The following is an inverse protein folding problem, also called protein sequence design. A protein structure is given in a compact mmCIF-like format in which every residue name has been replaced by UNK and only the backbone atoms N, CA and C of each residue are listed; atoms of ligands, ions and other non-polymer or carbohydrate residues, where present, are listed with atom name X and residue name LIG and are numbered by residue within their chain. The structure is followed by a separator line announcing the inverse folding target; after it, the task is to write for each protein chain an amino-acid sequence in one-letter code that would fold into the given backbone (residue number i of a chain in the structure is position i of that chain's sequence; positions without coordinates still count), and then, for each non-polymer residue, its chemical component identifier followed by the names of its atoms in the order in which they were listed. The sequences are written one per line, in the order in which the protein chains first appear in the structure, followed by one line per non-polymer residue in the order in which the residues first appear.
data_IF_805502003711
#
_entry.id   IF_805502003711
#
_cell.length_a   1.000
_cell.length_b   1.000
_cell.length_c   1.000
_cell.angle_alpha   90.00
_cell.angle_beta   90.00
_cell.angle_gamma   90.00
#
_symmetry.space_group_name_H-M   'P 1'
#
loop_
_entity.id
_entity.type
_entity.pdbx_description
1 polymer ?
#
# COMPACT_ATOMS: atom_id res chain seq x y z
N UNK A 1 29.22 52.25 -25.50
CA UNK A 1 29.44 51.78 -24.21
C UNK A 1 28.59 50.78 -23.88
N UNK A 2 28.42 49.36 -23.93
CA UNK A 2 27.49 47.90 -23.65
C UNK A 2 27.87 47.48 -22.34
N UNK A 3 26.74 47.68 -21.07
CA UNK A 3 26.96 47.07 -20.11
C UNK A 3 26.26 45.72 -19.93
N UNK A 4 27.14 44.30 -19.79
CA UNK A 4 27.14 43.39 -19.99
C UNK A 4 27.35 43.10 -18.00
N UNK A 5 25.48 42.50 -18.44
CA UNK A 5 24.72 41.38 -17.13
C UNK A 5 24.90 40.41 -17.28
N UNK A 6 25.96 39.88 -16.56
CA UNK A 6 26.46 38.35 -16.35
C UNK A 6 25.45 37.96 -15.34
N UNK A 7 24.14 37.21 -15.67
CA UNK A 7 23.35 36.41 -14.74
C UNK A 7 24.27 35.35 -13.91
N UNK A 8 24.51 35.00 -12.91
CA UNK A 8 24.91 34.05 -12.24
C UNK A 8 24.64 33.11 -12.34
N UNK A 9 24.85 32.35 -13.18
CA UNK A 9 23.65 30.59 -12.79
C UNK A 9 24.24 30.04 -11.55
N UNK A 10 23.00 30.35 -10.55
CA UNK A 10 23.11 29.33 -9.02
C UNK A 10 22.71 28.28 -9.76
N UNK A 11 24.34 27.19 -9.28
CA UNK A 11 24.14 25.70 -9.35
C UNK A 11 22.81 25.10 -8.55
N UNK A 12 22.29 24.40 -9.32
CA UNK A 12 20.92 23.36 -8.39
C UNK A 12 21.82 22.19 -7.77
N UNK A 13 21.88 22.69 -6.39
CA UNK A 13 22.04 21.35 -5.47
C UNK A 13 21.22 20.49 -6.00
N UNK A 14 21.98 19.23 -6.38
CA UNK A 14 20.75 18.28 -6.46
C UNK A 14 21.24 17.67 -4.74
N UNK A 15 20.36 17.71 -4.72
CA UNK A 15 19.49 17.36 -3.06
C UNK A 15 18.66 15.46 -2.77
N UNK A 16 19.45 14.76 -3.71
CA UNK A 16 18.98 13.44 -3.39
C UNK A 16 18.06 12.89 -1.90
N UNK A 17 16.94 13.66 -1.77
CA UNK A 17 16.04 12.85 -0.61
C UNK A 17 15.43 11.21 -1.08
N UNK A 18 16.07 10.53 -0.50
CA UNK A 18 14.98 9.12 -0.08
C UNK A 18 14.37 8.93 0.86
N UNK A 19 13.48 8.94 0.40
CA UNK A 19 12.27 8.46 1.70
C UNK A 19 11.36 7.53 1.02
N UNK A 20 11.56 6.35 0.79
CA UNK A 20 10.65 5.55 0.37
C UNK A 20 9.53 5.27 1.26
N UNK A 21 8.28 4.81 0.51
CA UNK A 21 7.40 4.75 1.34
C UNK A 21 7.63 3.17 1.06
N UNK A 22 7.98 2.12 1.70
CA UNK A 22 8.03 0.95 1.59
C UNK A 22 6.95 0.83 1.97
N UNK A 23 6.08 0.01 0.71
CA UNK A 23 4.84 -1.02 1.19
C UNK A 23 5.42 -2.07 0.95
N UNK A 24 5.14 -2.56 2.08
CA UNK A 24 6.02 -4.34 2.08
C UNK A 24 5.29 -5.37 1.83
N UNK A 25 5.32 -5.77 0.24
CA UNK A 25 5.57 -6.77 -0.04
C UNK A 25 5.73 -7.81 0.32
N UNK A 26 5.49 -8.91 1.16
CA UNK A 26 6.21 -9.39 2.01
C UNK A 26 5.25 -10.96 2.04
N UNK A 27 5.01 -12.12 0.67
CA UNK A 27 4.86 -13.55 1.08
C UNK A 27 6.02 -14.34 1.31
N UNK A 28 5.82 -14.76 2.23
CA UNK A 28 6.66 -15.98 2.54
C UNK A 28 6.45 -17.24 2.74
N UNK A 29 6.53 -18.03 2.00
CA UNK A 29 6.38 -19.56 2.13
C UNK A 29 7.61 -20.42 3.20
N UNK A 30 7.58 -20.57 4.24
CA UNK A 30 8.30 -21.68 4.42
C UNK A 30 7.33 -23.02 5.58
N UNK A 31 6.82 -23.93 4.97
CA UNK A 31 6.69 -25.12 6.04
C UNK A 31 7.55 -26.13 5.83
N UNK A 32 8.41 -26.25 7.07
CA UNK A 32 9.24 -27.59 7.03
C UNK A 32 8.85 -28.18 8.06
N UNK A 33 8.86 -29.78 7.82
CA UNK A 33 8.16 -30.50 8.72
C UNK A 33 9.01 -30.83 10.17
N UNK A 34 8.40 -30.11 10.87
CA UNK A 34 8.40 -30.82 12.58
C UNK A 34 7.58 -31.72 13.00
N UNK A 35 8.30 -33.13 13.00
CA UNK A 35 7.41 -34.28 13.76
C UNK A 35 7.80 -34.46 15.32
N UNK A 36 5.87 -33.87 15.79
CA UNK A 36 6.07 -34.40 17.46
C UNK A 36 4.88 -33.82 17.99
N UNK A 37 4.01 -35.19 18.09
CA UNK A 37 2.64 -35.23 18.56
C UNK A 37 2.50 -34.97 20.08
N UNK A 38 1.73 -33.64 20.36
CA UNK A 38 1.33 -33.50 21.70
C UNK A 38 -0.06 -33.70 21.51
N UNK A 39 -1.40 -34.58 22.61
CA UNK A 39 -2.49 -34.37 21.95
C UNK A 39 -3.27 -33.27 21.85
N UNK A 40 -3.54 -32.67 20.78
CA UNK A 40 -4.32 -31.38 20.84
C UNK A 40 -5.70 -31.08 21.59
N UNK A 41 -5.44 -29.81 22.99
CA UNK A 41 -6.50 -29.09 23.08
C UNK A 41 -7.43 -28.52 21.85
N UNK A 42 -8.58 -28.69 21.99
CA UNK A 42 -9.40 -27.88 20.52
C UNK A 42 -8.99 -26.44 20.78
N UNK A 43 -7.69 -26.08 19.60
CA UNK A 43 -7.25 -25.00 19.15
C UNK A 43 -8.49 -23.99 18.54
N UNK A 44 -9.13 -23.11 19.35
CA UNK A 44 -10.01 -21.72 18.50
C UNK A 44 -9.25 -22.11 17.15
N UNK A 45 -10.02 -22.64 16.06
CA UNK A 45 -9.38 -21.87 14.80
C UNK A 45 -10.17 -20.70 14.38
N UNK A 46 -8.62 -19.28 14.46
CA UNK A 46 -9.28 -18.39 13.67
C UNK A 46 -9.92 -18.55 12.57
N UNK A 47 -11.25 -17.89 12.32
CA UNK A 47 -11.64 -18.21 11.15
C UNK A 47 -11.33 -17.20 9.91
N UNK A 48 -10.19 -18.13 9.27
CA UNK A 48 -9.30 -17.68 7.95
C UNK A 48 -10.07 -16.70 7.28
N UNK A 49 -10.59 -15.72 7.16
CA UNK A 49 -11.01 -15.48 6.09
C UNK A 49 -11.34 -15.97 4.59
N UNK A 50 -11.80 -16.39 3.88
CA UNK A 50 -11.46 -16.64 2.68
C UNK A 50 -10.92 -15.38 1.52
N UNK A 51 -10.38 -15.64 0.29
CA UNK A 51 -10.38 -15.00 -0.54
C UNK A 51 -11.47 -13.78 -0.84
N UNK A 52 -12.55 -14.48 -1.17
CA UNK A 52 -13.79 -14.48 -1.32
C UNK A 52 -14.54 -12.89 -0.41
N UNK A 53 -14.53 -13.84 1.01
CA UNK A 53 -15.43 -12.76 1.78
C UNK A 53 -14.35 -11.38 2.31
N UNK A 54 -12.90 -11.56 1.44
CA UNK A 54 -12.14 -10.55 1.64
C UNK A 54 -12.70 -9.35 0.91
N UNK A 55 -13.14 -9.57 -0.48
CA UNK A 55 -13.13 -9.03 -1.57
C UNK A 55 -14.66 -8.27 -1.20
N UNK A 56 -15.46 -9.36 -0.88
CA UNK A 56 -16.84 -8.94 -0.75
C UNK A 56 -17.47 -7.92 0.92
N UNK A 57 -16.47 -8.34 1.69
CA UNK A 57 -16.51 -7.25 2.47
C UNK A 57 -16.39 -5.89 2.25
N UNK A 58 -14.81 -5.77 1.35
CA UNK A 58 -14.47 -4.42 1.10
C UNK A 58 -14.75 -3.74 0.29
N UNK A 59 -15.46 -4.71 -1.29
CA UNK A 59 -16.12 -4.15 -2.11
C UNK A 59 -16.87 -2.93 -2.12
N UNK A 60 -17.86 -3.15 -1.07
CA UNK A 60 -18.52 -1.90 -1.04
C UNK A 60 -18.25 -0.37 -0.67
N UNK A 61 -17.17 -0.54 -0.16
CA UNK A 61 -16.29 0.67 0.39
C UNK A 61 -15.98 1.24 -0.60
N UNK A 62 -15.06 -0.09 -1.16
CA UNK A 62 -14.38 0.69 -2.41
C UNK A 62 -14.59 1.33 -3.50
N UNK A 63 -16.31 0.57 -3.61
CA UNK A 63 -17.00 1.29 -5.00
C UNK A 63 -17.53 2.52 -4.21
N UNK A 64 -18.27 2.82 -2.90
CA UNK A 64 -17.99 4.15 -2.63
C UNK A 64 -17.12 5.22 -2.63
N UNK A 65 -15.65 5.01 -2.50
CA UNK A 65 -14.39 5.75 -2.76
C UNK A 65 -14.44 6.08 -4.27
N UNK A 66 -14.74 5.03 -5.33
CA UNK A 66 -14.70 5.48 -6.55
C UNK A 66 -15.57 6.72 -7.17
N UNK A 67 -17.05 6.12 -6.41
CA UNK A 67 -18.22 7.28 -6.94
C UNK A 67 -17.89 8.76 -6.55
N UNK A 68 -17.14 8.90 -5.07
CA UNK A 68 -16.83 10.01 -4.41
C UNK A 68 -15.41 10.62 -5.02
N UNK A 69 -14.59 10.06 -5.38
CA UNK A 69 -13.17 10.43 -5.37
C UNK A 69 -12.87 10.48 -6.40
N UNK A 70 -13.07 9.34 -7.69
CA UNK A 70 -12.93 8.79 -8.47
C UNK A 70 -12.15 7.71 -9.04
N UNK A 71 -11.08 7.17 -7.80
CA UNK A 71 -10.68 6.21 -7.82
C UNK A 71 -11.01 4.98 -8.04
N UNK A 72 -10.07 3.96 -9.01
CA UNK A 72 -10.53 2.98 -9.80
C UNK A 72 -10.73 1.98 -8.37
N UNK A 73 -12.23 1.30 -7.78
CA UNK A 73 -12.47 0.25 -6.90
C UNK A 73 -11.30 -0.77 -7.10
N UNK A 74 -11.00 -1.36 -8.25
CA UNK A 74 -10.18 -2.54 -8.45
C UNK A 74 -8.67 -2.21 -7.98
N UNK A 75 -8.31 -0.92 -7.98
CA UNK A 75 -7.15 -0.65 -7.70
C UNK A 75 -6.69 -0.43 -6.39
N UNK A 76 -8.48 -0.06 -5.40
CA UNK A 76 -8.04 -0.18 -4.05
C UNK A 76 -8.01 -1.32 -3.51
N UNK A 77 -9.05 -2.33 -3.85
CA UNK A 77 -9.17 -3.69 -3.63
C UNK A 77 -7.39 -4.49 -3.60
N UNK A 78 -7.01 -4.27 -5.08
CA UNK A 78 -5.86 -4.89 -5.80
C UNK A 78 -4.82 -5.10 -4.57
N UNK A 79 -4.37 -3.38 -4.15
CA UNK A 79 -3.50 -2.84 -2.76
C UNK A 79 -3.97 -3.39 -2.00
N UNK A 80 -5.36 -3.01 -1.40
CA UNK A 80 -5.59 -3.72 -0.03
C UNK A 80 -5.21 -5.64 -0.06
N UNK A 81 -5.31 -6.14 -1.47
CA UNK A 81 -5.27 -7.91 -1.36
C UNK A 81 -3.42 -7.90 -0.60
N UNK A 82 -2.73 -6.75 -1.83
CA UNK A 82 -1.26 -7.11 -2.01
C UNK A 82 -0.28 -6.62 -0.80
N UNK A 83 -1.19 -5.32 -0.08
CA UNK A 83 -0.45 -5.46 1.11
C UNK A 83 -0.66 -5.96 2.41
N UNK A 84 -1.70 -6.27 2.29
CA UNK A 84 -2.85 -7.03 3.89
C UNK A 84 -2.33 -8.57 3.37
N UNK A 85 -1.97 -9.00 3.02
CA UNK A 85 -1.88 -10.28 2.27
C UNK A 85 -3.33 -10.95 2.55
N UNK A 86 -4.23 -11.06 1.98
CA UNK A 86 -5.06 -11.18 2.20
C UNK A 86 -6.24 -10.70 3.85
N UNK A 87 -5.77 -9.91 4.17
CA UNK A 87 -6.06 -9.26 5.60
C UNK A 87 -5.52 -9.62 6.75
N UNK A 88 -4.12 -10.93 6.18
CA UNK A 88 -4.21 -11.79 7.21
C UNK A 88 -2.50 -11.36 8.04
N UNK A 89 -1.66 -10.46 7.28
CA UNK A 89 -0.80 -9.71 7.90
C UNK A 89 -0.97 -9.43 9.59
N UNK A 90 -0.48 -9.04 10.49
CA UNK A 90 -0.03 -8.70 11.77
C UNK A 90 -0.87 -7.62 11.91
N UNK A 91 -0.34 -6.68 11.22
CA UNK A 91 -0.91 -5.08 10.97
C UNK A 91 -2.52 -5.08 10.53
N UNK A 92 -2.64 -6.06 9.75
CA UNK A 92 -4.40 -6.08 9.22
C UNK A 92 -5.43 -7.21 9.92
N UNK A 93 -4.51 -8.01 10.66
CA UNK A 93 -5.74 -8.35 11.81
C UNK A 93 -5.56 -7.87 13.07
N UNK A 94 -5.01 -7.15 13.80
CA UNK A 94 -5.14 -6.97 15.14
C UNK A 94 -5.16 -4.90 14.91
N UNK A 95 -4.57 -4.51 14.23
CA UNK A 95 -4.66 -2.99 13.93
C UNK A 95 -5.77 -2.08 12.69
N UNK A 96 -6.19 -3.21 11.95
CA UNK A 96 -7.31 -2.92 10.50
C UNK A 96 -6.22 -2.56 9.95
N UNK A 97 -4.68 -2.76 9.95
CA UNK A 97 -3.82 -1.43 8.88
C UNK A 97 -3.65 -2.79 7.94
N UNK A 98 -4.50 -2.30 6.49
CA UNK A 98 -4.77 -3.05 5.51
C UNK A 98 -3.23 -2.57 4.50
N UNK A 99 -2.85 -1.66 4.48
CA UNK A 99 -1.85 -0.81 3.75
C UNK A 99 -0.33 -0.54 4.67
N UNK A 100 -0.05 -0.79 5.61
CA UNK A 100 1.26 -0.90 6.81
C UNK A 100 1.28 0.92 6.44
N UNK A 101 0.43 1.42 6.48
CA UNK A 101 0.29 3.27 6.76
C UNK A 101 1.42 3.14 8.42
N UNK A 102 2.60 4.38 7.93
CA UNK A 102 3.30 4.42 9.19
C UNK A 102 2.53 5.60 9.49
N UNK A 103 2.86 5.52 11.36
CA UNK A 103 2.17 6.88 11.67
C UNK A 103 3.68 8.27 12.05
N UNK A 104 2.89 8.95 12.02
CA UNK A 104 3.67 10.51 12.14
C UNK A 104 3.62 11.31 13.38
N UNK A 105 3.84 11.45 14.53
CA UNK A 105 3.17 12.34 15.22
C UNK A 105 2.28 11.61 16.71
N UNK A 106 1.49 12.27 16.97
CA UNK A 106 0.10 11.87 17.51
C UNK A 106 -0.42 11.04 17.28
N UNK A 107 -1.06 10.45 17.87
CA UNK A 107 -2.18 9.32 17.73
C UNK A 107 -2.67 7.75 17.76
N UNK A 108 -3.60 7.20 18.09
CA UNK A 108 -3.27 5.76 18.64
C UNK A 108 -2.47 4.92 16.93
N UNK A 109 -1.19 4.10 17.90
CA UNK A 109 -0.16 3.58 17.03
C UNK A 109 0.53 2.56 17.45
N UNK A 110 0.93 1.58 16.91
CA UNK A 110 1.81 0.26 17.47
C UNK A 110 3.07 -0.01 16.72
N UNK A 111 3.85 -0.02 17.86
CA UNK A 111 5.30 -0.30 17.28
C UNK A 111 5.52 -1.77 17.22
N UNK A 112 6.14 -1.87 15.96
CA UNK A 112 6.60 -3.15 15.44
C UNK A 112 7.95 -2.99 14.84
N UNK A 113 8.35 -4.29 14.54
CA UNK A 113 8.90 -4.62 13.35
C UNK A 113 8.75 -4.53 12.08
N UNK A 114 9.30 -4.58 11.12
CA UNK A 114 9.03 -4.47 9.75
C UNK A 114 10.41 -4.83 8.82
N UNK A 115 10.33 -5.56 7.62
CA UNK A 115 10.92 -5.57 7.29
C UNK A 115 11.30 -4.51 6.53
N UNK A 116 12.50 -4.01 5.26
CA UNK A 116 12.26 -2.59 4.29
C UNK A 116 13.24 -3.25 3.47
N UNK A 117 13.67 -3.14 2.05
CA UNK A 117 14.04 -3.16 1.03
C UNK A 117 15.35 -2.13 1.05
N UNK A 118 16.29 -1.83 1.28
CA UNK A 118 17.54 -0.93 1.57
C UNK A 118 18.72 -1.47 0.66
N UNK A 119 19.09 -0.64 -0.62
CA UNK A 119 20.37 -1.35 -1.07
C UNK A 119 20.48 -2.54 -1.97
N UNK A 120 19.46 -2.91 -1.98
CA UNK A 120 19.24 -4.18 -2.83
C UNK A 120 18.89 -5.15 -1.83
N UNK A 121 18.92 -5.09 -0.84
CA UNK A 121 19.13 -6.14 0.75
C UNK A 121 17.70 -5.81 1.39
N UNK A 122 16.93 -7.20 2.46
CA UNK A 122 16.23 -6.70 3.15
C UNK A 122 16.96 -6.34 5.10
N UNK A 123 16.56 -5.97 5.58
CA UNK A 123 16.63 -5.42 6.39
C UNK A 123 15.70 -5.48 7.76
N UNK A 124 15.81 -5.89 8.67
CA UNK A 124 14.67 -5.65 10.13
C UNK A 124 14.72 -4.30 10.54
N UNK A 125 13.76 -3.13 10.51
CA UNK A 125 13.92 -1.84 11.27
C UNK A 125 12.61 -2.36 12.39
N UNK A 126 12.43 -0.91 13.36
CA UNK A 126 10.89 -0.58 13.87
C UNK A 126 10.12 0.24 13.31
N UNK A 127 9.64 0.63 13.41
CA UNK A 127 8.18 1.83 12.81
C UNK A 127 7.47 1.11 13.87
N UNK A 128 6.90 2.58 13.74
CA UNK A 128 5.21 3.19 14.21
C UNK A 128 4.33 2.81 13.17
N UNK A 129 3.37 2.54 13.43
CA UNK A 129 2.34 2.10 12.71
C UNK A 129 0.80 2.52 13.27
N UNK A 130 0.26 3.23 12.25
CA UNK A 130 -1.18 3.85 12.15
C UNK A 130 -1.85 2.33 12.93
N UNK A 131 -2.76 2.74 13.83
CA UNK A 131 -4.03 1.72 14.37
C UNK A 131 -5.35 2.27 14.06
N UNK A 132 -6.46 1.14 13.32
CA UNK A 132 -7.56 1.82 12.60
C UNK A 132 -8.66 0.81 13.11
N UNK A 133 -10.22 2.14 13.49
CA UNK A 133 -11.10 0.63 13.98
C UNK A 133 -11.89 -0.02 13.17
N UNK A 134 -11.37 -0.11 11.74
CA UNK A 134 -12.23 -1.18 10.91
C UNK A 134 -11.22 -0.62 9.51
N UNK A 135 -11.45 -1.82 9.11
CA UNK A 135 -10.44 -1.56 7.44
C UNK A 135 -10.99 -0.37 6.63
N UNK A 136 -12.45 -0.10 6.63
CA UNK A 136 -12.71 1.12 5.79
C UNK A 136 -12.39 2.14 6.61
N UNK A 137 -11.64 2.81 7.65
CA UNK A 137 -11.30 3.56 8.05
C UNK A 137 -9.64 3.88 7.59
N UNK A 138 -8.63 2.34 7.70
CA UNK A 138 -7.88 2.63 6.98
C UNK A 138 -7.62 2.57 5.85
N UNK A 139 -9.20 2.09 4.46
CA UNK A 139 -8.66 2.18 2.97
C UNK A 139 -9.39 3.79 2.72
N UNK A 140 -10.47 4.43 3.36
CA UNK A 140 -10.57 6.02 3.25
C UNK A 140 -8.87 6.89 3.53
N UNK A 141 -7.71 6.41 4.46
CA UNK A 141 -6.54 6.83 4.87
C UNK A 141 -5.75 7.02 4.07
N UNK A 142 -5.77 5.67 3.17
CA UNK A 142 -4.97 5.07 1.87
C UNK A 142 -5.11 6.14 0.88
N UNK A 143 -7.01 5.65 0.58
CA UNK A 143 -6.91 7.42 -0.85
C UNK A 143 -6.93 8.48 -0.71
N UNK A 144 -6.74 8.71 0.92
CA UNK A 144 -6.71 10.39 1.49
C UNK A 144 -4.89 10.51 0.49
N UNK A 145 -4.07 9.26 0.65
CA UNK A 145 -2.89 9.57 -0.09
C UNK A 145 -2.57 10.02 -1.85
N UNK A 146 -3.79 9.45 -2.18
CA UNK A 146 -4.00 9.68 -3.85
C UNK A 146 -4.07 11.65 -3.79
N UNK A 147 -5.53 12.02 -2.71
CA UNK A 147 -6.14 13.10 -3.24
C UNK A 147 -4.82 14.29 -2.18
N UNK A 148 -3.96 14.00 -1.66
CA UNK A 148 -3.31 14.98 -1.02
C UNK A 148 -2.08 15.22 -1.42
N UNK A 149 -1.59 13.84 -2.12
CA UNK A 149 -0.07 13.37 -2.53
C UNK A 149 1.19 13.54 -0.78
N UNK A 150 2.07 13.85 -0.97
CA UNK A 150 2.67 13.84 0.20
C UNK A 150 3.20 15.26 0.30
N UNK A 151 4.18 15.88 1.51
CA UNK A 151 4.58 17.12 1.63
C UNK A 151 5.14 17.50 1.17
N UNK A 152 5.90 17.04 0.32
CA UNK A 152 7.10 17.81 -1.07
C UNK A 152 6.63 17.71 -2.63
N UNK A 153 5.43 17.47 -3.15
CA UNK A 153 4.23 17.18 -3.58
C UNK A 153 2.98 16.54 -3.76
N UNK A 154 1.79 17.53 -3.63
CA UNK A 154 0.78 17.34 -3.61
C UNK A 154 -0.46 16.34 -4.55
N UNK A 155 0.45 16.90 -5.47
CA UNK A 155 0.00 15.99 -6.86
C UNK A 155 0.68 14.99 -7.12
N UNK A 156 1.51 14.06 -6.20
CA UNK A 156 2.61 13.13 -6.84
C UNK A 156 1.63 11.91 -7.44
N UNK A 157 0.48 11.59 -6.55
CA UNK A 157 -0.26 10.61 -7.43
C UNK A 157 -2.07 10.92 -8.20
N UNK A 158 -1.73 12.23 -8.66
CA UNK A 158 -2.78 12.98 -9.43
C UNK A 158 -3.34 11.57 -11.07
N UNK A 159 -1.85 11.16 -11.41
CA UNK A 159 -2.15 10.31 -12.67
C UNK A 159 -2.66 8.81 -12.39
N UNK A 160 -2.83 8.67 -10.82
CA UNK A 160 -3.23 7.29 -10.72
C UNK A 160 -5.40 7.90 -10.69
N UNK A 161 -5.82 9.23 -10.08
CA UNK A 161 -6.87 9.79 -10.23
C UNK A 161 -7.28 9.59 -11.48
N UNK A 162 -6.62 10.16 -12.63
CA UNK A 162 -6.84 10.84 -13.69
C UNK A 162 -6.81 9.35 -14.82
N UNK A 163 -6.29 8.68 -14.24
CA UNK A 163 -6.29 6.74 -14.51
C UNK A 163 -8.18 6.27 -15.30
N UNK A 164 -8.53 6.35 -16.73
CA UNK A 164 -9.85 5.40 -16.70
C UNK A 164 -9.15 3.90 -17.09
N UNK A 165 -8.37 3.35 -16.71
CA UNK A 165 -8.02 1.92 -16.76
C UNK A 165 -6.83 1.88 -15.53
N UNK A 166 -7.79 0.31 -14.69
CA UNK A 166 -6.64 -0.28 -13.43
C UNK A 166 -5.09 -0.42 -14.37
N UNK A 167 -4.95 -0.62 -15.75
CA UNK A 167 -3.94 -0.82 -15.74
C UNK A 167 -3.16 0.43 -16.02
N UNK A 168 -3.82 2.00 -16.44
CA UNK A 168 -2.66 3.14 -16.10
C UNK A 168 -2.79 3.11 -14.98
N UNK A 169 -3.62 3.46 -14.33
CA UNK A 169 -3.96 3.09 -12.50
C UNK A 169 -2.61 2.99 -11.82
N UNK A 170 -1.94 1.45 -12.37
CA UNK A 170 -0.88 0.82 -11.65
C UNK A 170 0.50 1.07 -12.60
N UNK A 171 -0.13 1.46 -13.40
CA UNK A 171 1.17 1.85 -13.92
C UNK A 171 1.64 3.50 -13.37
N UNK A 172 0.59 4.19 -13.30
CA UNK A 172 0.93 5.50 -12.75
C UNK A 172 0.88 5.70 -10.91
N UNK A 173 0.87 4.49 -10.46
CA UNK A 173 1.55 4.16 -9.19
C UNK A 173 2.91 4.03 -8.63
N UNK A 174 3.38 3.16 -10.13
CA UNK A 174 5.03 2.86 -10.29
C UNK A 174 5.75 3.94 -10.57
N UNK A 175 5.45 4.78 -11.55
CA UNK A 175 5.76 5.80 -11.84
C UNK A 175 6.04 7.15 -10.81
N UNK A 176 4.56 7.39 -10.08
CA UNK A 176 4.82 8.13 -8.58
C UNK A 176 5.79 7.85 -7.90
N UNK A 177 6.33 6.56 -8.04
CA UNK A 177 6.94 6.02 -6.88
C UNK A 177 6.26 5.43 -5.30
N UNK A 178 4.97 4.91 -5.51
CA UNK A 178 4.27 4.24 -4.65
C UNK A 178 5.10 3.13 -4.07
N UNK A 179 5.78 2.48 -4.83
CA UNK A 179 6.42 0.73 -4.07
C UNK A 179 7.89 1.14 -4.62
N UNK A 180 8.95 0.87 -4.24
CA UNK A 180 10.42 0.35 -5.02
C UNK A 180 10.30 -0.86 -5.65
N UNK A 181 9.49 -1.20 -5.67
CA UNK A 181 9.19 -2.88 -6.64
C UNK A 181 9.49 -2.26 -7.83
N UNK A 182 10.42 -3.00 -8.78
CA UNK A 182 10.14 -2.59 -9.99
C UNK A 182 8.94 -3.38 -10.81
N UNK A 183 8.55 -4.44 -9.75
CA UNK A 183 7.41 -5.39 -10.76
C UNK A 183 6.19 -4.67 -10.07
N UNK A 184 5.89 -3.77 -9.92
CA UNK A 184 4.76 -3.65 -8.72
C UNK A 184 3.55 -3.18 -9.24
N UNK A 185 3.46 -2.55 -10.55
CA UNK A 185 2.24 -2.29 -11.66
C UNK A 185 1.83 -3.83 -11.51
N UNK A 186 2.74 -4.37 -12.72
CA UNK A 186 2.62 -5.94 -12.99
C UNK A 186 1.73 -6.79 -11.91
N UNK A 187 1.98 -6.75 -10.65
CA UNK A 187 1.59 -7.30 -9.52
C UNK A 187 0.32 -7.04 -9.26
N UNK A 188 -0.16 -5.91 -9.06
CA UNK A 188 -1.67 -4.76 -8.92
C UNK A 188 -2.30 -5.72 -10.13
N UNK A 189 -1.95 -5.51 -11.11
CA UNK A 189 -2.45 -5.81 -12.70
C UNK A 189 -2.83 -7.35 -12.06
N UNK A 190 -2.25 -8.48 -12.28
CA UNK A 190 -2.25 -9.68 -11.81
C UNK A 190 -3.17 -9.95 -11.13
N UNK A 191 -2.86 -9.29 -9.94
CA UNK A 191 -4.38 -9.19 -8.45
C UNK A 191 -5.53 -8.97 -9.49
N UNK A 192 -5.50 -7.94 -10.17
CA UNK A 192 -7.13 -7.32 -10.57
C UNK A 192 -7.64 -8.28 -11.57
N UNK A 193 -6.81 -8.88 -12.51
CA UNK A 193 -7.42 -10.04 -13.51
C UNK A 193 -7.48 -10.97 -12.83
N UNK A 194 -6.70 -11.44 -12.18
CA UNK A 194 -7.01 -13.18 -11.53
C UNK A 194 -8.45 -13.12 -10.55
N UNK A 195 -8.72 -12.21 -9.84
CA UNK A 195 -9.71 -11.94 -9.01
C UNK A 195 -11.01 -10.89 -9.70
N UNK A 196 -10.77 -10.66 -10.82
CA UNK A 196 -12.09 -9.89 -11.89
C UNK A 196 -12.25 -8.35 -11.04
N UNK A 197 -11.63 -7.85 -10.63
CA UNK A 197 -11.70 -6.54 -9.51
C UNK A 197 -12.28 -5.35 -10.81
N UNK A 198 -11.85 -5.12 -11.55
CA UNK A 198 -12.42 -4.20 -12.61
C UNK A 198 -13.96 -4.38 -12.68
N UNK A 199 -14.59 -5.54 -12.55
CA UNK A 199 -16.25 -5.32 -12.54
C UNK A 199 -16.92 -4.25 -11.02
N UNK A 200 -15.82 -3.71 -10.59
CA UNK A 200 -16.30 -2.56 -9.06
C UNK A 200 -16.19 -1.31 -9.73
N UNK A 201 -15.19 -1.24 -10.67
CA UNK A 201 -14.83 0.20 -11.63
C UNK A 201 -15.94 0.81 -11.86
N UNK A 202 -17.48 -0.28 -11.60
CA UNK A 202 -19.09 0.68 -12.26
C UNK A 202 -19.91 0.98 -11.26
#
# INVERSE_FOLDING_TARGET
MAKNNRKRRRKKSSFSFFLFIVFCVGSVYLFSNFLFAAPSEPVETSEEVSREEFITHLAPHAKEIHERQGILASIILGQAILESDWGQSELSQKYNNLFGIKAYGKGDKVYLKTKEFVDGKWIEISADFKVYPDWEASMDDHTALFLNGVSWNHEIYYPVIEATTYKEAAKALQTSGYATDPDYSEKIINVIESYELYRYDQ
#
